data_IF_556714729487
#
_entry.id   IF_556714729487
#
_cell.length_a   1.000
_cell.length_b   1.000
_cell.length_c   1.000
_cell.angle_alpha   90.00
_cell.angle_beta   90.00
_cell.angle_gamma   90.00
#
_symmetry.space_group_name_H-M   'P 1'
#
loop_
_entity.id
_entity.type
_entity.pdbx_description
1 polymer ?
#
# COMPACT_ATOMS: atom_id res chain seq x y z
N UNK A 1 -5.69 -14.42 -7.36
CA UNK A 1 -4.73 -14.11 -6.95
C UNK A 1 -4.79 -12.27 -7.73
N UNK A 2 -5.16 -12.16 -8.56
CA UNK A 2 -5.26 -10.82 -9.47
C UNK A 2 -6.38 -9.69 -7.92
N UNK A 3 -7.72 -10.42 -7.90
CA UNK A 3 -8.33 -9.77 -7.08
C UNK A 3 -7.62 -9.34 -5.13
N UNK A 4 -6.99 -10.74 -5.14
CA UNK A 4 -6.16 -10.76 -3.83
C UNK A 4 -5.11 -9.28 -3.77
N UNK A 5 -4.67 -9.29 -4.81
CA UNK A 5 -3.91 -8.15 -5.31
C UNK A 5 -4.51 -6.92 -5.14
N UNK A 6 -5.77 -6.31 -6.08
CA UNK A 6 -6.33 -5.37 -5.69
C UNK A 6 -6.87 -5.26 -4.38
N UNK A 7 -7.23 -6.37 -3.53
CA UNK A 7 -7.55 -5.92 -1.99
C UNK A 7 -6.40 -5.54 -1.12
N UNK A 8 -5.03 -6.16 -1.73
CA UNK A 8 -3.71 -5.98 -0.84
C UNK A 8 -3.71 -4.44 -1.32
N UNK A 9 -3.69 -3.99 -2.40
CA UNK A 9 -3.47 -2.54 -2.66
C UNK A 9 -4.12 -1.73 -1.98
N UNK A 10 -5.18 -1.46 -2.11
CA UNK A 10 -6.10 -0.75 -1.39
C UNK A 10 -6.27 -0.98 0.12
N UNK A 11 -5.46 -2.06 0.69
CA UNK A 11 -5.96 -1.88 2.22
C UNK A 11 -4.09 -1.11 2.63
N UNK A 12 -3.03 -1.41 1.68
CA UNK A 12 -1.57 -1.05 1.51
C UNK A 12 -2.37 0.82 1.49
N UNK A 13 -2.91 1.33 0.62
CA UNK A 13 -2.92 2.52 0.78
C UNK A 13 -3.54 3.14 1.71
N UNK A 14 -4.85 2.69 2.79
CA UNK A 14 -5.66 2.86 3.47
C UNK A 14 -3.97 2.64 4.72
N UNK A 15 -3.87 1.48 4.95
CA UNK A 15 -2.38 1.44 6.03
C UNK A 15 -2.00 2.59 5.78
N UNK A 16 -1.19 3.04 5.07
CA UNK A 16 -0.19 4.05 4.62
C UNK A 16 -0.77 5.56 5.05
N UNK A 17 -2.25 5.38 4.70
CA UNK A 17 -2.91 7.01 5.39
C UNK A 17 -3.27 7.18 6.73
N UNK A 18 -3.17 5.63 7.65
CA UNK A 18 -3.70 5.51 9.45
C UNK A 18 -2.11 6.03 9.34
N UNK A 19 -0.60 5.46 9.06
CA UNK A 19 0.53 6.03 9.18
C UNK A 19 0.56 7.23 9.32
N UNK A 20 -0.10 8.14 8.27
CA UNK A 20 0.29 9.71 8.23
C UNK A 20 -1.08 10.40 8.48
N UNK A 21 -1.79 9.61 9.26
CA UNK A 21 -2.82 9.98 10.03
C UNK A 21 -1.96 10.04 11.82
N UNK A 22 -1.65 9.29 11.99
CA UNK A 22 -0.85 8.82 13.07
C UNK A 22 0.20 10.03 13.47
N UNK A 23 0.94 9.98 12.29
CA UNK A 23 1.94 11.25 12.28
C UNK A 23 1.56 13.06 12.60
N UNK A 24 0.77 13.00 12.01
CA UNK A 24 0.12 14.56 11.57
C UNK A 24 -0.64 14.80 12.65
N UNK A 25 -1.55 14.12 13.07
CA UNK A 25 -2.97 14.16 13.99
C UNK A 25 -2.75 13.73 15.37
N UNK A 26 -2.12 12.19 15.62
CA UNK A 26 -2.05 12.36 16.79
C UNK A 26 -0.97 12.05 17.76
N UNK A 27 0.54 12.07 16.92
CA UNK A 27 1.70 12.59 17.23
C UNK A 27 1.37 14.13 18.23
N UNK A 28 1.10 15.30 17.59
CA UNK A 28 0.88 16.57 18.34
C UNK A 28 0.00 16.81 19.47
N UNK A 29 -1.10 16.15 19.75
CA UNK A 29 -2.27 15.99 20.51
C UNK A 29 -1.79 14.92 21.46
N UNK A 30 -1.21 14.21 21.21
CA UNK A 30 -0.85 12.44 23.01
C UNK A 30 0.44 11.69 21.99
N UNK A 31 1.62 11.98 22.37
CA UNK A 31 2.47 11.55 22.25
C UNK A 31 2.75 9.87 22.31
N UNK A 32 2.01 10.18 24.03
CA UNK A 32 2.01 8.51 24.70
C UNK A 32 0.85 7.45 23.60
N UNK A 33 -0.61 7.89 23.17
CA UNK A 33 -1.37 7.37 22.36
C UNK A 33 -0.77 7.10 20.75
N UNK A 34 0.26 8.31 20.33
CA UNK A 34 1.00 7.49 19.08
C UNK A 34 1.73 6.69 18.97
N UNK A 35 2.71 6.74 20.43
CA UNK A 35 3.48 5.21 20.92
C UNK A 35 2.81 3.57 20.31
N UNK A 36 1.92 4.23 20.97
CA UNK A 36 0.84 2.71 21.26
C UNK A 36 0.10 2.35 20.19
N UNK A 37 0.00 3.23 19.17
CA UNK A 37 -0.86 2.97 17.91
C UNK A 37 0.23 3.23 16.81
N UNK A 38 1.71 3.05 16.98
CA UNK A 38 2.61 3.10 15.98
C UNK A 38 3.08 1.76 15.37
N UNK A 39 3.19 1.24 16.95
CA UNK A 39 3.54 -0.39 16.31
C UNK A 39 2.73 -0.91 15.64
N UNK A 40 1.40 -1.02 16.23
CA UNK A 40 0.25 -2.22 15.73
C UNK A 40 -0.35 -1.59 14.06
N UNK A 41 0.11 0.08 13.98
CA UNK A 41 -0.34 0.38 12.43
C UNK A 41 1.05 0.36 11.68
N UNK A 42 2.42 0.50 12.33
CA UNK A 42 3.42 0.26 11.28
C UNK A 42 3.51 -1.14 10.87
N UNK A 43 3.27 -2.00 11.87
CA UNK A 43 3.82 -3.65 11.13
C UNK A 43 2.55 -3.96 10.90
N UNK A 44 1.18 -3.87 10.64
CA UNK A 44 0.10 -4.13 9.59
C UNK A 44 0.53 -3.19 7.95
N UNK A 45 1.33 -2.34 7.99
CA UNK A 45 1.42 -1.99 6.67
C UNK A 45 2.42 -2.63 5.96
N UNK A 46 3.52 -2.93 7.33
CA UNK A 46 4.98 -3.57 6.54
C UNK A 46 4.39 -5.17 6.15
N UNK A 47 3.29 -5.85 6.66
CA UNK A 47 2.99 -7.17 6.10
C UNK A 47 2.36 -6.84 4.74
N UNK A 48 1.50 -5.71 4.68
CA UNK A 48 0.89 -5.35 3.13
C UNK A 48 1.63 -5.03 2.36
N UNK A 49 2.94 -4.16 2.86
CA UNK A 49 3.51 -3.61 1.85
C UNK A 49 4.63 -4.58 1.29
N UNK A 50 5.21 -5.82 1.90
CA UNK A 50 5.71 -6.94 1.80
C UNK A 50 4.83 -7.93 0.97
N UNK A 51 3.65 -7.98 0.89
CA UNK A 51 2.50 -8.45 0.52
C UNK A 51 2.20 -7.95 -1.38
N UNK A 52 2.32 -6.96 -0.61
CA UNK A 52 1.93 -5.67 -2.35
C UNK A 52 3.14 -6.26 -3.35
N UNK A 53 4.57 -6.44 -2.56
CA UNK A 53 6.01 -6.25 -4.05
C UNK A 53 5.64 -8.02 -4.02
N UNK A 54 5.26 -8.40 -3.42
CA UNK A 54 5.41 -9.89 -4.02
C UNK A 54 4.01 -10.28 -5.25
N UNK A 55 3.16 -10.19 -5.24
CA UNK A 55 1.66 -9.84 -5.67
C UNK A 55 1.88 -8.73 -6.76
N UNK A 56 2.52 -7.90 -6.90
CA UNK A 56 3.09 -7.35 -8.13
C UNK A 56 3.74 -8.05 -9.24
N UNK A 57 4.79 -8.57 -8.55
CA UNK A 57 5.61 -9.82 -9.30
C UNK A 57 4.76 -10.72 -10.40
N UNK A 58 3.92 -10.94 -8.99
CA UNK A 58 2.93 -12.22 -9.94
C UNK A 58 2.29 -11.89 -10.67
N UNK A 59 1.17 -10.25 -10.64
CA UNK A 59 0.57 -9.54 -11.61
C UNK A 59 1.42 -9.10 -12.65
N UNK A 60 2.82 -8.92 -12.52
CA UNK A 60 3.44 -8.57 -13.95
C UNK A 60 3.23 -9.49 -15.17
N UNK A 61 3.77 -10.83 -14.53
CA UNK A 61 3.97 -12.39 -15.36
C UNK A 61 2.14 -12.50 -15.86
N UNK A 62 1.00 -12.31 -15.08
CA UNK A 62 -0.20 -12.66 -15.47
C UNK A 62 -0.62 -11.44 -16.28
N UNK A 63 -1.01 -10.05 -15.87
CA UNK A 63 -0.65 -8.94 -16.75
C UNK A 63 -0.25 -8.38 -18.01
N UNK A 64 1.01 -8.85 -18.73
CA UNK A 64 2.03 -9.20 -19.01
C UNK A 64 2.29 -7.55 -19.17
N UNK A 65 2.72 -7.12 -18.17
CA UNK A 65 3.19 -5.83 -17.74
C UNK A 65 4.75 -5.41 -18.12
N UNK A 66 5.35 -4.41 -18.61
CA UNK A 66 6.38 -4.05 -18.88
C UNK A 66 6.96 -3.97 -18.25
N UNK A 67 8.41 -4.23 -17.97
CA UNK A 67 9.61 -3.88 -16.98
C UNK A 67 8.99 -2.29 -16.07
N UNK A 68 8.72 -1.06 -17.08
CA UNK A 68 8.44 -0.02 -16.36
C UNK A 68 6.83 0.36 -16.19
N UNK A 69 6.31 -0.44 -16.08
CA UNK A 69 4.88 -0.72 -15.06
C UNK A 69 4.83 -0.99 -14.23
N UNK A 70 6.00 -2.32 -14.17
CA UNK A 70 6.41 -2.95 -12.58
C UNK A 70 7.15 -1.76 -11.98
N UNK A 71 7.68 -1.11 -12.72
CA UNK A 71 8.74 -0.08 -11.78
C UNK A 71 7.60 1.27 -11.12
N UNK A 72 6.51 1.65 -11.90
CA UNK A 72 5.67 2.17 -11.59
C UNK A 72 4.13 2.07 -10.15
N UNK A 73 3.90 1.04 -10.82
CA UNK A 73 3.96 -0.26 -9.35
C UNK A 73 3.91 0.42 -8.49
N UNK A 74 5.45 -0.26 -7.87
CA UNK A 74 6.61 -0.44 -6.89
C UNK A 74 6.66 0.96 -6.52
N UNK A 75 6.57 1.91 -7.34
CA UNK A 75 7.15 3.68 -6.70
C UNK A 75 5.68 3.68 -6.51
N UNK A 76 4.91 3.29 -6.62
CA UNK A 76 3.12 3.83 -5.99
C UNK A 76 2.84 3.46 -5.07
N UNK A 77 3.53 2.91 -4.21
CA UNK A 77 3.42 2.30 -3.12
C UNK A 77 4.47 2.90 -1.64
N UNK A 78 5.11 3.86 -2.59
CA UNK A 78 5.96 4.81 -1.34
C UNK A 78 5.11 6.43 -1.54
N UNK A 79 4.80 6.76 -2.62
CA UNK A 79 3.70 7.92 -2.64
C UNK A 79 2.44 8.29 -1.99
N UNK A 80 1.70 8.79 -1.02
CA UNK A 80 0.65 8.95 -0.37
C UNK A 80 -0.57 8.99 -2.03
N UNK A 81 -1.38 8.10 -1.82
CA UNK A 81 -2.61 7.41 -2.77
C UNK A 81 -2.02 7.29 -3.90
N UNK A 82 -0.66 6.49 -3.89
CA UNK A 82 -0.74 5.82 -5.17
C UNK A 82 -0.99 4.46 -5.58
N UNK A 83 -1.03 4.23 -4.65
CA UNK A 83 -1.74 2.42 -4.49
C UNK A 83 -3.08 2.45 -5.24
N UNK A 84 -3.99 3.73 -4.70
CA UNK A 84 -5.51 3.90 -5.27
C UNK A 84 -5.30 4.00 -6.95
N UNK A 85 -4.25 4.57 -7.44
CA UNK A 85 -3.89 4.97 -8.94
C UNK A 85 -4.16 3.60 -9.15
N UNK A 86 -3.22 2.91 -8.79
CA UNK A 86 -2.82 1.31 -9.86
C UNK A 86 -3.79 0.57 -9.50
N UNK A 87 -4.82 0.59 -8.36
CA UNK A 87 -5.81 0.13 -8.73
C UNK A 87 -7.21 0.54 -9.53
N UNK A 88 -6.91 1.67 -10.08
CA UNK A 88 -8.14 2.47 -10.79
C UNK A 88 -7.26 2.35 -12.26
N UNK A 89 -6.17 2.25 -12.60
CA UNK A 89 -5.42 2.28 -13.79
C UNK A 89 -5.16 1.24 -14.26
N UNK A 90 -4.53 0.17 -13.23
CA UNK A 90 -4.04 -1.18 -13.81
C UNK A 90 -4.70 -2.58 -13.31
N UNK A 91 -5.80 -2.08 -12.58
CA UNK A 91 -6.58 -3.27 -11.75
C UNK A 91 -8.05 -3.07 -12.01
N UNK A 92 -8.77 -2.30 -12.83
CA UNK A 92 -9.30 -1.66 -12.97
C UNK A 92 -10.76 -3.07 -13.79
N UNK A 93 -10.18 -3.69 -14.43
CA UNK A 93 -11.15 -5.05 -15.11
C UNK A 93 -10.82 -6.37 -14.72
N UNK A 94 -10.08 -6.18 -12.94
CA UNK A 94 -9.98 -7.57 -12.21
C UNK A 94 -10.69 -7.59 -11.27
#
# INVERSE_FOLDING_TARGET
MIKIFKFVTIAEGFSYLFLLANMLIVKPVNLHLYKTLLFPIGMSHGILFIAYIFLAFYAKLKLKWTFIDLLIVLVASFIPFGTFYIDKKYLKNV
#
